data_IF_483105543608
#
_entry.id   IF_483105543608
#
_cell.length_a   1.000
_cell.length_b   1.000
_cell.length_c   1.000
_cell.angle_alpha   90.00
_cell.angle_beta   90.00
_cell.angle_gamma   90.00
#
_symmetry.space_group_name_H-M   'P 1'
#
loop_
_entity.id
_entity.type
_entity.pdbx_description
1 polymer ?
#
# COMPACT_ATOMS: atom_id res chain seq x y z
N UNK A 1 -5.50 -16.55 -12.60
CA UNK A 1 -4.37 -16.61 -11.70
C UNK A 1 -5.28 -16.04 -10.58
N UNK A 2 -4.87 -16.78 -9.52
CA UNK A 2 -5.22 -16.30 -7.97
C UNK A 2 -5.42 -14.60 -8.30
N UNK A 3 -6.30 -14.20 -7.77
CA UNK A 3 -6.24 -12.35 -6.89
C UNK A 3 -5.56 -12.44 -5.50
N UNK A 4 -4.47 -11.74 -5.73
CA UNK A 4 -3.94 -11.66 -4.66
C UNK A 4 -3.86 -10.34 -3.89
N UNK A 5 -4.18 -10.43 -2.68
CA UNK A 5 -4.05 -9.45 -1.99
C UNK A 5 -2.79 -8.73 -1.42
N UNK A 6 -1.98 -7.45 -2.22
CA UNK A 6 -0.62 -7.25 -2.03
C UNK A 6 -0.26 -5.80 -1.50
N UNK A 7 0.42 -5.62 -0.66
CA UNK A 7 0.52 -4.46 0.33
C UNK A 7 1.67 -3.91 -0.41
N UNK A 8 2.33 -3.05 -0.78
CA UNK A 8 3.77 -2.22 -1.51
C UNK A 8 3.75 -0.91 -0.78
N UNK A 9 4.86 -1.15 -0.12
CA UNK A 9 5.08 0.41 0.66
C UNK A 9 6.35 0.88 0.14
N UNK A 10 6.47 2.02 0.34
CA UNK A 10 7.79 2.62 0.70
C UNK A 10 8.30 2.57 2.39
N UNK A 11 9.61 2.30 2.36
CA UNK A 11 9.97 1.85 3.91
C UNK A 11 11.45 2.37 4.28
N UNK A 12 11.79 3.40 5.29
CA UNK A 12 12.87 3.89 5.56
C UNK A 12 13.51 2.45 6.11
N UNK A 13 15.05 2.45 5.99
CA UNK A 13 15.83 1.63 6.54
C UNK A 13 16.15 1.33 8.07
N UNK A 14 14.98 1.72 8.46
CA UNK A 14 14.62 1.07 10.22
C UNK A 14 13.05 1.32 10.23
N UNK A 15 12.72 0.82 9.26
CA UNK A 15 11.05 0.13 9.33
C UNK A 15 10.35 1.27 9.30
N UNK A 16 10.12 2.73 9.11
CA UNK A 16 9.27 4.04 9.08
C UNK A 16 8.30 4.04 7.99
N UNK A 17 7.34 4.13 7.90
CA UNK A 17 6.99 4.54 6.60
C UNK A 17 6.23 5.72 6.36
N UNK A 18 6.31 6.74 7.53
CA UNK A 18 6.22 8.19 7.33
C UNK A 18 6.95 8.66 8.68
N UNK A 19 7.10 10.11 8.87
CA UNK A 19 7.53 10.65 10.12
C UNK A 19 6.70 10.80 10.79
N UNK A 20 7.10 11.24 12.21
CA UNK A 20 6.16 11.12 13.72
C UNK A 20 4.54 11.83 13.52
N UNK A 21 4.64 13.10 12.28
CA UNK A 21 3.76 14.04 12.23
C UNK A 21 2.84 13.32 10.94
N UNK A 22 3.06 12.36 10.09
CA UNK A 22 2.53 11.31 9.71
C UNK A 22 2.76 12.03 8.29
N UNK A 23 3.98 12.75 7.84
CA UNK A 23 4.56 13.32 6.67
C UNK A 23 5.36 12.10 5.80
N UNK A 24 5.30 11.80 4.68
CA UNK A 24 5.90 10.93 4.00
C UNK A 24 6.55 11.09 3.01
N UNK A 25 6.67 12.25 2.74
CA UNK A 25 7.24 13.09 1.36
C UNK A 25 8.36 12.94 1.26
N UNK A 26 9.33 12.81 2.62
CA UNK A 26 11.09 12.53 2.61
C UNK A 26 11.17 11.23 1.53
N UNK A 27 9.95 10.43 2.12
CA UNK A 27 10.54 9.06 1.49
C UNK A 27 9.97 8.94 0.26
N UNK A 28 9.42 9.71 -0.57
CA UNK A 28 8.63 10.03 -1.39
C UNK A 28 9.68 10.44 -2.41
N UNK A 29 10.33 11.98 -2.04
CA UNK A 29 11.37 12.61 -2.33
C UNK A 29 12.72 11.76 -2.60
N UNK A 30 13.18 10.64 -1.35
CA UNK A 30 14.16 9.80 -1.79
C UNK A 30 13.67 8.73 -2.72
N UNK A 31 12.36 8.22 -2.88
CA UNK A 31 12.39 7.18 -3.61
C UNK A 31 12.38 7.72 -5.08
N UNK A 32 12.61 9.23 -5.51
CA UNK A 32 12.45 9.55 -6.49
C UNK A 32 13.75 9.88 -7.24
N UNK A 33 14.93 10.12 -6.41
CA UNK A 33 16.00 10.21 -6.18
C UNK A 33 16.61 9.33 -6.97
N UNK A 34 16.01 8.46 -6.10
CA UNK A 34 16.81 6.76 -5.88
C UNK A 34 16.45 5.97 -7.01
N UNK A 35 15.08 5.94 -7.65
CA UNK A 35 14.68 4.82 -8.39
C UNK A 35 15.41 5.20 -9.80
N UNK A 36 15.48 3.99 -10.54
CA UNK A 36 16.06 4.04 -11.76
C UNK A 36 14.43 4.57 -12.95
N UNK A 37 14.88 5.34 -13.62
CA UNK A 37 13.96 6.12 -14.85
C UNK A 37 13.54 4.98 -16.12
N UNK A 38 11.94 5.04 -16.02
CA UNK A 38 11.03 4.44 -16.23
C UNK A 38 10.61 2.96 -15.71
N UNK A 39 10.86 2.76 -14.52
CA UNK A 39 10.63 1.76 -13.76
C UNK A 39 9.68 2.13 -12.79
N UNK A 40 8.54 1.02 -13.05
CA UNK A 40 7.30 1.42 -11.72
C UNK A 40 7.53 0.31 -10.80
N UNK A 41 7.69 0.48 -9.50
CA UNK A 41 7.93 -0.15 -8.40
C UNK A 41 7.25 -0.02 -7.46
N UNK A 42 6.48 0.99 -7.66
CA UNK A 42 4.76 0.96 -6.38
C UNK A 42 3.79 -0.49 -6.96
N UNK A 43 3.07 -0.05 -8.17
CA UNK A 43 2.11 -0.83 -8.42
C UNK A 43 2.39 -1.99 -8.35
N UNK A 44 1.72 -2.95 -7.79
CA UNK A 44 2.12 -4.50 -8.46
C UNK A 44 1.68 -4.65 -9.60
N UNK A 45 2.10 -5.69 -10.00
CA UNK A 45 1.08 -6.06 -11.55
C UNK A 45 -0.14 -6.47 -11.25
N UNK A 46 -0.83 -6.10 -12.47
CA UNK A 46 -2.02 -6.58 -12.51
C UNK A 46 -2.78 -6.53 -11.99
N UNK A 47 -2.67 -5.06 -10.80
CA UNK A 47 -3.46 -4.38 -10.12
C UNK A 47 -4.97 -3.79 -10.49
N UNK A 48 -5.84 -4.28 -10.31
CA UNK A 48 -7.16 -3.54 -10.46
C UNK A 48 -7.93 -2.95 -9.70
N UNK A 49 -7.45 -2.72 -8.42
CA UNK A 49 -7.99 -2.24 -6.85
C UNK A 49 -7.01 -1.85 -6.15
N UNK A 50 -7.45 -0.44 -5.56
CA UNK A 50 -6.21 0.30 -4.60
C UNK A 50 -7.13 0.49 -3.29
N UNK A 51 -6.79 -0.73 -2.28
CA UNK A 51 -7.14 -0.09 -1.18
C UNK A 51 -6.25 0.50 0.31
N UNK A 52 -7.11 1.60 0.64
CA UNK A 52 -6.56 2.35 1.86
C UNK A 52 -7.45 3.00 2.50
N UNK A 53 -6.85 3.64 3.29
CA UNK A 53 -7.65 4.91 4.46
C UNK A 53 -8.26 5.89 4.13
N UNK A 54 -8.68 6.80 4.85
CA UNK A 54 -9.08 8.04 4.34
C UNK A 54 -7.80 9.31 4.13
N UNK A 55 -7.36 9.48 5.49
CA UNK A 55 -6.27 9.97 5.62
C UNK A 55 -5.20 9.85 4.71
N UNK A 56 -4.45 8.29 4.07
CA UNK A 56 -3.70 8.57 2.82
C UNK A 56 -4.22 8.58 1.72
N UNK A 57 -5.73 8.44 1.52
CA UNK A 57 -6.63 8.88 -0.22
C UNK A 57 -6.36 10.98 0.17
N UNK A 58 -6.74 11.29 1.45
CA UNK A 58 -6.73 12.63 0.96
C UNK A 58 -5.29 13.66 1.10
N UNK A 59 -4.21 12.83 1.41
CA UNK A 59 -2.79 13.18 1.22
C UNK A 59 -1.91 12.81 -0.38
N UNK A 60 -2.53 11.98 -1.06
CA UNK A 60 -2.02 11.38 -2.30
C UNK A 60 -3.63 11.69 -3.47
N UNK A 61 -4.77 12.39 -3.16
CA UNK A 61 -5.76 12.18 -3.53
C UNK A 61 -5.31 12.25 -5.48
N UNK A 62 -4.45 13.27 -5.58
CA UNK A 62 -4.13 13.86 -6.93
C UNK A 62 -3.23 12.67 -7.75
N UNK A 63 -2.41 12.12 -6.86
CA UNK A 63 -1.52 10.82 -7.31
C UNK A 63 -2.09 9.87 -7.89
N UNK A 64 -3.39 9.36 -6.81
CA UNK A 64 -4.08 8.36 -6.83
C UNK A 64 -4.71 8.25 -7.95
N UNK A 65 -5.55 9.34 -8.46
CA UNK A 65 -6.13 9.73 -9.63
C UNK A 65 -5.33 9.45 -11.01
N UNK A 66 -3.97 9.68 -11.15
CA UNK A 66 -3.49 9.02 -12.34
C UNK A 66 -3.60 7.40 -12.05
N UNK A 67 -3.80 6.62 -11.29
CA UNK A 67 -3.99 5.62 -10.80
C UNK A 67 -5.41 4.80 -11.83
N UNK A 68 -6.20 5.97 -11.52
CA UNK A 68 -7.32 5.54 -12.25
C UNK A 68 -7.84 5.90 -13.67
N UNK A 69 -7.12 7.25 -14.28
CA UNK A 69 -6.89 7.29 -15.48
C UNK A 69 -5.97 6.17 -16.02
N UNK A 70 -5.16 5.43 -15.53
CA UNK A 70 -4.62 4.02 -16.15
C UNK A 70 -5.48 2.85 -16.11
N UNK A 71 -6.38 2.90 -15.22
CA UNK A 71 -7.99 1.74 -15.76
C UNK A 71 -7.86 1.43 -13.68
N UNK A 72 -7.29 1.69 -12.66
CA UNK A 72 -7.65 1.38 -11.20
C UNK A 72 -8.75 1.55 -10.91
N UNK A 73 -9.56 0.89 -9.89
CA UNK A 73 -10.23 1.75 -8.91
C UNK A 73 -10.13 1.46 -7.58
N UNK A 74 -10.68 2.77 -6.95
CA UNK A 74 -10.18 2.90 -5.73
C UNK A 74 -11.12 2.83 -4.81
N UNK A 75 -11.04 2.08 -3.54
CA UNK A 75 -11.71 1.72 -2.55
C UNK A 75 -10.99 2.38 -0.98
N UNK A 76 -11.94 3.00 -0.61
CA UNK A 76 -11.09 4.43 0.78
C UNK A 76 -11.96 3.76 1.81
N UNK A 77 -11.50 2.99 2.97
CA UNK A 77 -12.19 3.06 3.83
C UNK A 77 -12.40 4.14 4.81
N UNK A 78 -13.55 4.00 5.22
CA UNK A 78 -13.81 5.38 6.13
C UNK A 78 -15.48 5.36 6.65
N UNK A 79 -15.36 5.61 7.89
CA UNK A 79 -17.12 5.78 8.84
C UNK A 79 -17.76 6.96 7.99
N UNK A 80 -16.57 8.37 7.39
CA UNK A 80 -17.39 9.38 7.06
C UNK A 80 -17.37 9.68 5.46
N UNK A 81 -18.07 9.30 4.72
CA UNK A 81 -18.04 9.12 3.18
C UNK A 81 -16.86 10.70 2.67
N UNK A 82 -16.45 10.47 1.32
CA UNK A 82 -15.47 11.83 1.11
C UNK A 82 -16.39 12.25 0.42
N UNK A 83 -16.44 13.52 0.16
CA UNK A 83 -16.84 14.32 -0.99
C UNK A 83 -16.43 14.35 -2.47
N UNK A 84 -16.57 13.58 -3.10
CA UNK A 84 -16.23 12.87 -4.46
C UNK A 84 -16.96 14.33 -5.43
N UNK A 85 -15.74 14.64 -6.21
CA UNK A 85 -16.29 15.11 -7.79
C UNK A 85 -16.27 14.15 -8.87
N UNK A 86 -16.95 15.07 -10.13
CA UNK A 86 -16.92 13.86 -11.52
C UNK A 86 -15.82 13.18 -11.83
N UNK A 87 -14.09 13.77 -11.56
CA UNK A 87 -13.44 13.11 -12.01
C UNK A 87 -12.73 11.80 -10.86
N UNK A 88 -13.59 11.90 -9.75
CA UNK A 88 -13.19 10.78 -8.90
C UNK A 88 -14.28 9.24 -9.15
N UNK A 89 -15.20 9.50 -10.53
CA UNK A 89 -16.26 8.07 -10.51
C UNK A 89 -15.86 6.63 -10.20
N UNK A 90 -14.28 6.62 -10.16
CA UNK A 90 -13.67 5.17 -9.32
C UNK A 90 -13.19 5.48 -8.26
N UNK A 91 -13.60 5.98 -7.44
CA UNK A 91 -13.42 6.38 -5.71
C UNK A 91 -14.60 5.95 -5.57
N UNK A 92 -14.61 4.77 -4.36
CA UNK A 92 -15.36 4.38 -3.35
C UNK A 92 -15.38 3.79 -2.11
N UNK A 93 -16.43 4.94 -1.31
CA UNK A 93 -15.89 4.27 0.32
C UNK A 93 -16.99 3.46 0.54
N UNK A 94 -15.70 2.80 1.46
CA UNK A 94 -16.48 1.53 2.36
C UNK A 94 -16.11 1.82 3.91
N UNK A 95 -17.75 1.67 4.53
CA UNK A 95 -17.98 1.75 5.69
C UNK A 95 -17.94 0.30 6.34
N UNK A 96 -17.06 -0.38 6.45
CA UNK A 96 -17.03 -2.02 6.87
C UNK A 96 -15.74 -2.35 6.85
N UNK A 97 -15.46 -3.31 7.80
CA UNK A 97 -14.14 -3.92 8.21
C UNK A 97 -13.60 -4.12 6.86
N UNK A 98 -11.87 -4.43 7.05
CA UNK A 98 -11.03 -4.18 5.98
C UNK A 98 -11.32 -5.83 5.09
N UNK A 99 -11.50 -7.11 6.15
CA UNK A 99 -11.58 -8.29 5.58
C UNK A 99 -12.92 -8.29 4.87
N UNK A 100 -14.11 -7.66 5.23
CA UNK A 100 -15.48 -7.65 4.33
C UNK A 100 -14.94 -6.62 3.37
N UNK A 101 -14.48 -5.96 2.84
CA UNK A 101 -13.99 -5.08 1.70
C UNK A 101 -13.08 -6.03 0.76
N UNK A 102 -12.38 -6.36 0.98
CA UNK A 102 -11.29 -7.38 0.58
C UNK A 102 -12.25 -8.84 -0.10
N UNK A 103 -13.24 -8.99 0.62
CA UNK A 103 -13.75 -10.36 0.15
C UNK A 103 -15.10 -9.56 -1.17
N UNK A 104 -14.99 -8.43 -0.85
CA UNK A 104 -16.08 -7.88 -1.81
C UNK A 104 -15.15 -7.56 -3.29
N UNK A 105 -13.77 -6.89 -3.10
CA UNK A 105 -13.36 -6.65 -4.07
C UNK A 105 -12.68 -8.16 -4.83
N UNK A 106 -12.49 -9.15 -3.91
CA UNK A 106 -12.14 -10.07 -4.72
C UNK A 106 -13.18 -11.15 -5.26
N UNK A 107 -14.33 -10.62 -5.21
CA UNK A 107 -15.52 -11.11 -5.80
C UNK A 107 -16.05 -10.36 -7.13
N UNK A 108 -15.66 -8.89 -7.18
CA UNK A 108 -15.63 -7.76 -8.29
C UNK A 108 -14.54 -8.07 -9.16
N UNK A 109 -13.40 -8.42 -8.74
CA UNK A 109 -12.25 -8.33 -9.21
C UNK A 109 -11.50 -9.40 -10.02
N UNK A 110 -11.15 -8.95 -11.07
CA UNK A 110 -10.17 -9.90 -12.27
C UNK A 110 -8.74 -10.24 -11.96
N UNK A 111 -7.79 -9.48 -11.21
CA UNK A 111 -6.86 -8.88 -10.59
C UNK A 111 -6.49 -8.78 -9.32
N UNK A 112 -5.48 -8.35 -9.18
CA UNK A 112 -5.14 -8.21 -7.26
C UNK A 112 -5.34 -6.67 -7.13
N UNK A 113 -5.36 -6.76 -5.41
CA UNK A 113 -6.07 -5.97 -4.76
C UNK A 113 -4.56 -5.31 -4.12
N UNK A 114 -4.03 -4.18 -4.53
CA UNK A 114 -3.11 -3.49 -4.41
C UNK A 114 -3.61 -2.44 -2.68
N UNK A 115 -2.62 -2.51 -1.49
CA UNK A 115 -2.86 -1.90 -0.11
C UNK A 115 -2.24 -1.29 -0.12
N UNK A 116 -2.06 -0.04 -0.25
CA UNK A 116 -0.92 1.36 -0.05
C UNK A 116 -0.80 1.99 1.27
N UNK A 117 -2.30 1.43 2.52
CA UNK A 117 -2.26 1.78 3.93
C UNK A 117 -2.80 2.44 4.18
N UNK A 118 -2.82 3.66 4.93
CA UNK A 118 -1.51 3.95 5.53
C UNK A 118 -1.45 2.78 6.81
N UNK A 119 -0.72 3.06 7.71
CA UNK A 119 -0.66 2.60 9.13
C UNK A 119 -1.85 1.11 9.60
N UNK A 120 -3.06 2.61 10.18
CA UNK A 120 -4.32 1.32 10.35
C UNK A 120 -4.34 -0.25 9.26
N UNK A 121 -4.33 0.52 7.68
CA UNK A 121 -5.18 -0.75 7.05
C UNK A 121 -3.99 -1.54 6.86
N UNK A 122 -2.75 -1.80 7.07
CA UNK A 122 -1.48 -2.38 6.97
C UNK A 122 -1.76 -3.33 7.64
N UNK A 123 -1.98 -2.63 9.07
CA UNK A 123 -1.95 -3.37 10.39
C UNK A 123 -3.07 -4.43 10.59
N UNK A 124 -3.97 -3.80 10.13
CA UNK A 124 -5.32 -4.45 9.85
C UNK A 124 -4.84 -5.68 9.32
N UNK A 125 -4.58 -5.57 7.71
CA UNK A 125 -4.98 -6.39 6.78
C UNK A 125 -3.15 -8.03 7.50
N UNK A 126 -2.35 -7.32 8.03
CA UNK A 126 -1.22 -8.41 8.42
C UNK A 126 -1.89 -9.04 9.48
N UNK A 127 -2.58 -7.99 10.79
CA UNK A 127 -2.80 -8.93 11.70
C UNK A 127 -3.70 -10.12 11.47
N UNK A 128 -4.62 -9.78 10.39
CA UNK A 128 -5.46 -10.80 10.23
C UNK A 128 -5.46 -11.81 9.06
N UNK A 129 -4.06 -11.95 8.71
CA UNK A 129 -3.23 -12.73 7.73
C UNK A 129 -4.01 -12.50 6.70
N UNK A 130 -4.40 -11.60 5.78
CA UNK A 130 -5.20 -11.21 4.42
C UNK A 130 -4.12 -11.03 3.67
N UNK A 131 -2.86 -10.04 4.25
CA UNK A 131 -1.77 -9.89 2.65
C UNK A 131 -1.52 -11.88 2.19
N UNK A 132 -1.67 -11.96 0.57
CA UNK A 132 -0.85 -12.50 0.37
C UNK A 132 0.40 -12.39 0.01
N UNK A 133 0.83 -11.32 -0.79
CA UNK A 133 2.07 -10.46 -0.64
C UNK A 133 2.44 -9.14 0.29
N UNK A 134 3.79 -9.13 0.55
CA UNK A 134 4.43 -7.71 0.84
C UNK A 134 5.26 -7.53 -0.20
N UNK A 135 4.96 -6.11 -1.08
CA UNK A 135 6.57 -6.03 -1.23
C UNK A 135 6.80 -4.72 -0.53
N UNK A 136 8.12 -4.32 -0.32
CA UNK A 136 8.92 -3.48 0.77
C UNK A 136 9.76 -3.06 -0.54
N UNK A 137 9.97 -1.79 -1.01
CA UNK A 137 10.59 -0.81 -1.45
C UNK A 137 11.28 0.23 0.13
N UNK A 138 12.89 -0.63 0.20
CA UNK A 138 13.53 -0.35 1.23
C UNK A 138 14.45 1.10 0.62
N UNK A 139 14.39 2.37 1.42
CA UNK A 139 15.04 3.30 0.91
C UNK A 139 16.33 3.78 1.65
N UNK A 140 17.50 3.70 0.99
CA UNK A 140 18.56 4.26 1.67
C UNK A 140 18.52 5.78 2.60
N UNK A 141 17.36 5.70 3.54
CA UNK A 141 16.94 6.81 4.31
C UNK A 141 16.77 6.25 5.91
N UNK A 142 17.59 6.70 6.52
CA UNK A 142 17.30 6.62 8.36
C UNK A 142 16.35 7.47 8.88
N UNK A 143 15.37 7.44 9.80
CA UNK A 143 13.83 8.19 10.13
C UNK A 143 14.67 8.33 11.64
N UNK A 144 15.36 7.90 11.88
CA UNK A 144 14.95 7.73 13.48
C UNK A 144 13.86 7.61 14.32
N UNK A 145 13.20 8.25 14.02
CA UNK A 145 11.62 7.90 14.27
C UNK A 145 10.82 7.92 13.44
N UNK A 146 9.49 7.74 13.89
CA UNK A 146 8.32 7.80 12.98
C UNK A 146 7.10 6.93 13.23
N UNK A 147 6.30 6.65 11.99
CA UNK A 147 5.28 5.64 12.20
C UNK A 147 5.57 4.56 11.71
N UNK A 148 5.73 3.27 12.66
CA UNK A 148 6.57 1.82 12.06
C UNK A 148 5.50 1.63 11.00
N UNK A 149 6.48 0.56 10.05
CA UNK A 149 5.39 -0.04 9.03
C UNK A 149 4.05 -1.18 9.75
N UNK A 150 5.05 -2.02 11.06
CA UNK A 150 3.78 -2.88 11.83
C UNK A 150 3.97 -1.64 13.39
N UNK A 151 2.43 -2.33 13.77
CA UNK A 151 2.44 -2.45 15.39
C UNK A 151 3.09 -3.57 16.10
N UNK A 152 4.12 -3.05 17.21
CA UNK A 152 4.51 -4.60 17.94
C UNK A 152 3.42 -4.88 19.04
N UNK A 153 2.26 -4.19 18.97
CA UNK A 153 1.51 -4.67 19.60
C UNK A 153 0.12 -5.34 19.17
N UNK A 154 0.13 -5.76 17.89
CA UNK A 154 -0.63 -6.92 17.18
C UNK A 154 0.13 -7.94 16.57
N UNK A 155 -0.81 -9.40 16.36
CA UNK A 155 0.20 -10.14 15.72
C UNK A 155 1.39 -9.94 14.28
N UNK A 156 1.95 -10.14 14.41
CA UNK A 156 3.47 -10.07 13.36
C UNK A 156 2.75 -11.57 12.25
N UNK A 157 2.99 -10.67 10.70
CA UNK A 157 2.10 -11.38 9.67
C UNK A 157 3.47 -12.88 9.34
N UNK A 158 3.32 -13.62 9.61
CA UNK A 158 4.21 -15.25 9.05
C UNK A 158 4.66 -15.08 7.88
N UNK A 159 5.72 -14.45 7.12
CA UNK A 159 6.49 -14.53 5.56
C UNK A 159 7.86 -15.57 5.58
N UNK A 160 7.71 -15.27 4.23
CA UNK A 160 8.89 -16.38 3.91
C UNK A 160 9.68 -15.29 2.73
N UNK A 161 10.89 -14.98 2.72
CA UNK A 161 11.68 -13.95 1.33
C UNK A 161 11.20 -14.77 0.45
N UNK A 162 10.61 -14.57 -1.29
CA UNK A 162 10.84 -15.14 -1.98
C UNK A 162 11.03 -14.78 -3.00
N UNK A 163 11.54 -13.06 -2.86
CA UNK A 163 12.29 -12.43 -4.25
C UNK A 163 13.41 -11.32 -3.50
N UNK A 164 14.42 -10.84 -3.78
CA UNK A 164 15.21 -9.33 -3.30
C UNK A 164 15.88 -8.99 -4.70
N UNK A 165 15.50 -7.79 -5.14
CA UNK A 165 16.34 -7.23 -5.81
C UNK A 165 16.63 -5.75 -5.95
N UNK A 166 17.99 -5.24 -6.49
CA UNK A 166 18.41 -3.90 -6.37
C UNK A 166 17.98 -3.39 -7.59
N UNK A 167 17.87 -2.30 -7.40
CA UNK A 167 17.09 -0.99 -8.57
C UNK A 167 17.76 0.47 -7.65
N UNK A 168 18.73 0.80 -8.54
CA UNK A 168 19.32 2.01 -8.14
C UNK A 168 19.83 1.82 -7.51
N UNK A 169 20.06 2.80 -5.94
CA UNK A 169 19.88 2.46 -4.49
C UNK A 169 18.98 2.10 -3.92
N UNK A 170 17.62 1.65 -4.25
CA UNK A 170 16.60 0.72 -4.00
C UNK A 170 16.88 -0.34 -3.71
N UNK A 171 16.68 -1.52 -2.52
CA UNK A 171 16.26 -2.57 -2.32
C UNK A 171 14.47 -2.98 -2.22
N UNK A 172 14.33 -3.68 -3.45
CA UNK A 172 13.17 -4.20 -3.66
C UNK A 172 12.99 -5.54 -3.37
N UNK A 173 12.03 -6.33 -2.22
CA UNK A 173 11.95 -7.31 -1.51
C UNK A 173 10.35 -7.67 -1.71
N UNK A 174 10.21 -9.00 -1.88
CA UNK A 174 9.09 -10.06 -1.93
C UNK A 174 8.75 -11.09 -0.78
N UNK A 175 7.79 -10.31 -0.36
CA UNK A 175 7.89 -11.68 0.72
C UNK A 175 6.31 -12.24 0.95
N UNK A 176 6.21 -13.49 1.01
CA UNK A 176 4.87 -14.62 0.77
C UNK A 176 4.73 -14.77 2.35
N UNK A 177 3.22 -14.46 2.56
CA UNK A 177 2.05 -15.14 3.25
C UNK A 177 2.76 -16.93 3.51
N UNK A 178 3.70 -17.39 4.76
CA UNK A 178 3.54 -18.70 4.76
C UNK A 178 2.63 -19.65 4.97
N UNK A 179 2.88 -21.10 4.66
CA UNK A 179 1.64 -21.61 4.97
C UNK A 179 1.34 -22.33 6.22
#
# INVERSE_FOLDING_TARGET
MSKKVIISALVSLDGFIATSQGNSAILEENFFICQPAGIELRKPAQSEWILLGRKTFEIYREKLLKYVQEGCKIAVLTHNPLRLNETERCVYCFNRSVEQVIEILKKKSSANIWIIGGYQVINEVTSHNLADEIHLITLPLVLNEGIPLFNTELPAPRVELSDVQKYGELTYSTWKRSV
#
